data_IF_060723014751
#
_entry.id   IF_060723014751
#
_cell.length_a   1.000
_cell.length_b   1.000
_cell.length_c   1.000
_cell.angle_alpha   90.00
_cell.angle_beta   90.00
_cell.angle_gamma   90.00
#
_symmetry.space_group_name_H-M   'P 1'
#
loop_
_entity.id
_entity.type
_entity.pdbx_description
1 polymer ?
#
# COMPACT_ATOMS: atom_id res chain seq x y z
N UNK A 1 -20.74 25.71 -3.26
CA UNK A 1 -19.73 24.51 -3.34
C UNK A 1 -20.38 23.53 -4.52
N UNK A 2 -19.65 23.32 -5.51
CA UNK A 2 -19.83 22.20 -6.85
C UNK A 2 -19.38 21.04 -6.05
N UNK A 3 -20.42 20.05 -6.08
CA UNK A 3 -20.08 18.64 -5.70
C UNK A 3 -18.74 17.97 -6.48
N UNK A 4 -18.33 16.99 -6.12
CA UNK A 4 -17.05 16.09 -6.61
C UNK A 4 -17.86 15.70 -7.47
N UNK A 5 -17.29 15.82 -9.02
CA UNK A 5 -17.97 14.90 -9.82
C UNK A 5 -17.08 14.00 -10.32
N UNK A 6 -17.28 12.37 -9.67
CA UNK A 6 -16.52 10.94 -9.79
C UNK A 6 -16.58 10.60 -10.89
N UNK A 7 -17.50 11.49 -11.84
CA UNK A 7 -16.82 10.56 -13.44
C UNK A 7 -15.61 11.13 -13.72
N UNK A 8 -15.37 12.44 -13.23
CA UNK A 8 -14.15 12.88 -13.91
C UNK A 8 -12.90 12.45 -12.74
N UNK A 9 -13.02 11.65 -11.78
CA UNK A 9 -12.42 10.89 -10.90
C UNK A 9 -12.04 9.23 -11.34
N UNK A 10 -13.06 9.13 -12.44
CA UNK A 10 -12.48 7.40 -13.03
C UNK A 10 -11.44 8.06 -13.99
N UNK A 11 -9.59 7.79 -13.34
CA UNK A 11 -8.49 7.17 -14.35
C UNK A 11 -9.26 6.20 -15.17
N UNK A 12 -9.18 6.79 -16.55
CA UNK A 12 -8.88 5.88 -17.68
C UNK A 12 -9.72 4.57 -17.97
N UNK A 13 -10.64 3.99 -19.48
CA UNK A 13 -10.67 3.06 -19.41
C UNK A 13 -9.51 1.45 -19.29
N UNK A 14 -8.34 2.24 -19.02
CA UNK A 14 -7.22 1.10 -18.83
C UNK A 14 -6.87 1.44 -17.25
N UNK A 15 -7.17 0.01 -16.73
CA UNK A 15 -6.42 0.03 -15.06
C UNK A 15 -5.03 0.79 -15.15
N UNK A 16 -4.68 1.75 -14.49
CA UNK A 16 -3.20 2.29 -14.08
C UNK A 16 -2.91 2.28 -13.54
N UNK A 17 -3.76 1.62 -11.93
CA UNK A 17 -2.89 0.95 -10.52
C UNK A 17 -3.85 0.00 -10.55
N UNK A 18 -2.97 -1.16 -11.22
CA UNK A 18 -3.42 -2.37 -10.97
C UNK A 18 -2.98 -2.80 -9.18
N UNK A 19 -3.91 -3.51 -8.32
CA UNK A 19 -4.58 -3.52 -7.62
C UNK A 19 -3.05 -4.86 -6.94
N UNK A 20 -2.39 -4.46 -5.91
CA UNK A 20 -1.25 -5.11 -5.74
C UNK A 20 -2.19 -6.57 -5.07
N UNK A 21 -1.69 -8.06 -5.81
CA UNK A 21 -2.55 -9.00 -5.14
C UNK A 21 -1.14 -9.93 -4.28
N UNK A 22 -2.18 -9.54 -3.08
CA UNK A 22 -2.01 -10.23 -2.08
C UNK A 22 -1.72 -11.88 -1.43
N UNK A 23 -0.44 -12.92 -2.42
CA UNK A 23 -0.25 -13.84 -2.90
C UNK A 23 -0.44 -15.10 -1.13
N UNK A 24 -0.09 -14.17 -0.39
CA UNK A 24 -0.19 -14.53 1.36
C UNK A 24 0.41 -14.09 2.62
N UNK A 25 0.53 -14.31 3.42
CA UNK A 25 1.10 -13.97 4.81
C UNK A 25 2.32 -15.14 5.39
N UNK A 26 3.41 -14.06 5.93
CA UNK A 26 4.24 -14.62 6.55
C UNK A 26 3.95 -14.72 8.33
N UNK A 27 4.44 -15.70 9.07
CA UNK A 27 4.23 -15.73 10.65
C UNK A 27 5.59 -14.40 10.69
N UNK A 28 4.57 -13.42 11.80
CA UNK A 28 5.41 -12.14 12.09
C UNK A 28 7.16 -12.77 12.30
N UNK A 29 7.36 -14.00 13.19
CA UNK A 29 8.64 -14.45 13.95
C UNK A 29 9.94 -14.78 12.88
N UNK A 30 8.80 -15.34 11.69
CA UNK A 30 9.85 -15.54 10.48
C UNK A 30 10.25 -14.49 9.85
N UNK A 31 9.62 -13.28 9.16
CA UNK A 31 9.69 -12.05 9.10
C UNK A 31 10.67 -11.41 10.33
N UNK A 32 10.43 -11.32 11.38
CA UNK A 32 11.51 -10.47 11.84
C UNK A 32 12.95 -11.57 12.10
N UNK A 33 13.32 -12.48 12.20
CA UNK A 33 14.28 -13.57 12.66
C UNK A 33 15.19 -13.05 10.90
N UNK A 34 14.12 -13.30 9.47
CA UNK A 34 15.37 -12.95 8.57
C UNK A 34 15.31 -11.80 8.09
N UNK A 35 15.61 -10.33 9.32
CA UNK A 35 15.82 -9.03 9.31
C UNK A 35 14.65 -8.61 7.88
N UNK A 36 14.21 -8.69 7.72
CA UNK A 36 13.37 -8.11 6.61
C UNK A 36 12.02 -7.19 7.60
N UNK A 37 12.25 -7.20 8.92
CA UNK A 37 11.30 -6.27 9.49
C UNK A 37 12.17 -6.17 10.90
N UNK A 38 12.20 -5.21 11.48
CA UNK A 38 13.06 -5.05 12.94
C UNK A 38 12.04 -4.79 14.03
N UNK A 39 12.42 -5.30 15.33
CA UNK A 39 11.56 -5.29 16.27
C UNK A 39 11.04 -3.71 16.51
N UNK A 40 11.29 -2.66 16.28
CA UNK A 40 10.67 -1.29 16.58
C UNK A 40 9.92 -0.82 15.26
N UNK A 41 9.78 -1.39 14.55
CA UNK A 41 8.52 -1.50 13.28
C UNK A 41 6.90 -1.64 13.70
N UNK A 42 6.59 -0.22 13.41
CA UNK A 42 5.04 -0.44 13.42
C UNK A 42 4.27 -1.22 12.76
N UNK A 43 3.12 -1.96 13.34
CA UNK A 43 2.40 -2.34 12.65
C UNK A 43 0.69 -2.13 13.21
N UNK A 44 -0.09 -1.99 11.92
CA UNK A 44 -1.40 -2.17 12.04
C UNK A 44 -1.87 -3.49 11.90
N UNK A 45 -2.11 -3.92 13.50
CA UNK A 45 -3.12 -5.27 14.29
C UNK A 45 -4.46 -5.39 13.58
N UNK A 46 -5.58 -6.30 13.11
CA UNK A 46 -6.63 -6.36 12.88
C UNK A 46 -6.53 -7.85 13.23
N UNK A 47 -7.77 -7.96 13.22
CA UNK A 47 -8.54 -9.21 13.71
C UNK A 47 -9.40 -9.91 12.17
N UNK A 48 -9.44 -10.75 11.77
CA UNK A 48 -10.70 -10.77 11.00
C UNK A 48 -10.72 -12.29 10.91
N UNK A 49 -12.01 -12.84 10.82
CA UNK A 49 -12.83 -14.73 11.05
C UNK A 49 -11.78 -15.06 12.36
N UNK A 50 -11.60 -14.39 13.54
CA UNK A 50 -10.75 -14.85 14.58
C UNK A 50 -9.23 -15.04 14.15
N UNK A 51 -8.68 -14.42 13.04
CA UNK A 51 -7.53 -14.57 12.69
C UNK A 51 -6.47 -13.37 12.43
N UNK A 52 -5.57 -12.92 13.66
CA UNK A 52 -4.54 -11.77 13.69
C UNK A 52 -4.19 -11.71 12.43
N UNK A 53 -3.75 -9.85 11.63
CA UNK A 53 -3.15 -10.17 10.87
C UNK A 53 -2.17 -8.87 11.35
N UNK A 54 -1.02 -9.03 10.76
CA UNK A 54 -0.32 -7.71 10.91
C UNK A 54 0.39 -7.02 9.68
N UNK A 55 0.24 -5.71 9.29
CA UNK A 55 0.26 -4.75 8.64
C UNK A 55 1.60 -4.16 8.66
N UNK A 56 2.56 -4.47 7.84
CA UNK A 56 3.43 -3.18 8.46
C UNK A 56 2.69 -1.56 7.95
N UNK A 57 2.90 -0.50 8.59
CA UNK A 57 2.94 0.79 8.63
C UNK A 57 3.60 1.48 7.50
N UNK A 58 4.78 1.36 7.29
CA UNK A 58 5.78 1.64 6.58
C UNK A 58 5.59 0.96 5.00
N UNK A 59 5.12 -0.02 4.29
CA UNK A 59 4.63 -0.64 3.48
C UNK A 59 3.47 -0.40 2.66
N UNK A 60 2.41 0.16 4.23
CA UNK A 60 1.15 0.42 3.91
C UNK A 60 1.24 1.66 3.21
N UNK A 61 2.01 2.78 4.05
CA UNK A 61 2.46 4.29 3.42
C UNK A 61 3.04 4.23 2.14
N UNK A 62 4.04 3.23 1.95
CA UNK A 62 4.69 3.11 0.46
C UNK A 62 3.12 2.71 -0.62
N UNK A 63 2.36 2.06 -0.53
CA UNK A 63 1.26 2.02 -1.65
C UNK A 63 0.49 3.25 -1.36
N UNK A 64 0.64 4.41 -1.16
CA UNK A 64 0.57 5.73 -1.67
C UNK A 64 0.67 6.50 -1.99
N UNK A 65 2.23 6.09 -2.97
CA UNK A 65 3.69 6.30 -3.52
C UNK A 65 3.11 5.99 -4.75
N UNK A 66 2.16 7.39 -5.18
CA UNK A 66 2.42 7.16 -7.27
C UNK A 66 3.85 7.80 -7.70
N UNK A 67 4.58 6.82 -8.47
CA UNK A 67 5.85 6.97 -9.07
C UNK A 67 5.69 7.07 -10.55
N UNK A 68 6.39 7.98 -11.65
CA UNK A 68 6.04 7.90 -12.95
C UNK A 68 7.14 9.11 -12.95
N UNK A 69 6.56 9.47 -14.39
CA UNK A 69 7.67 10.46 -15.18
C UNK A 69 6.75 11.48 -15.42
N UNK A 70 7.21 12.58 -15.36
CA UNK A 70 6.48 13.79 -15.63
C UNK A 70 7.32 14.91 -16.13
N UNK A 71 6.32 15.20 -17.85
CA UNK A 71 7.46 15.85 -18.58
C UNK A 71 8.86 15.73 -18.79
N UNK A 72 9.39 14.34 -18.82
CA UNK A 72 10.61 13.54 -19.08
C UNK A 72 11.09 13.23 -17.81
N UNK A 73 10.51 13.52 -16.77
CA UNK A 73 11.74 13.58 -15.24
C UNK A 73 10.65 12.59 -14.21
N UNK A 74 11.51 11.72 -13.70
CA UNK A 74 11.15 11.18 -12.37
C UNK A 74 10.39 11.65 -11.63
N UNK A 75 9.02 11.29 -11.15
CA UNK A 75 8.30 12.06 -10.26
C UNK A 75 7.86 10.63 -9.72
N UNK A 76 7.90 11.68 -7.79
CA UNK A 76 7.10 10.80 -6.93
C UNK A 76 6.10 11.34 -6.02
N UNK A 77 4.81 11.18 -6.00
CA UNK A 77 4.18 12.05 -5.27
C UNK A 77 3.48 10.95 -4.24
N UNK A 78 3.59 11.27 -2.67
CA UNK A 78 3.73 11.06 -1.46
C UNK A 78 2.65 11.75 -0.76
N UNK A 79 1.67 11.36 -0.16
CA UNK A 79 0.56 11.42 0.97
C UNK A 79 0.52 11.79 2.19
#
# INVERSE_FOLDING_TARGET
>A
MKGLDVRKARLSRKNLFPPMQVKGSLPLRDVVRSGRMHRKDELLVVERNGVPLAFSVYQMAYHHIAQGELAGHPYLVAY
#
